data_IF_514846867737
#
_entry.id   IF_514846867737
#
_cell.length_a   1.000
_cell.length_b   1.000
_cell.length_c   1.000
_cell.angle_alpha   90.00
_cell.angle_beta   90.00
_cell.angle_gamma   90.00
#
_symmetry.space_group_name_H-M   'P 1'
#
loop_
_entity.id
_entity.type
_entity.pdbx_description
1 polymer ?
#
# COMPACT_ATOMS: atom_id res chain seq x y z
N UNK A 1 -49.69 19.84 31.84
CA UNK A 1 -49.48 19.83 33.06
C UNK A 1 -49.59 18.58 33.52
N UNK A 2 -48.54 18.75 34.87
CA UNK A 2 -48.16 17.69 35.38
C UNK A 2 -47.53 16.37 35.17
N UNK A 3 -46.83 15.77 35.35
CA UNK A 3 -45.52 15.54 36.94
C UNK A 3 -44.20 14.89 36.39
N UNK A 4 -43.20 15.83 36.91
CA UNK A 4 -41.57 15.30 37.48
C UNK A 4 -42.09 14.29 38.65
N UNK A 5 -41.45 13.03 38.53
CA UNK A 5 -40.87 12.49 39.99
C UNK A 5 -39.26 12.40 40.01
N UNK A 6 -38.94 12.89 40.84
CA UNK A 6 -37.29 12.84 41.22
C UNK A 6 -37.21 11.84 42.15
N UNK A 7 -36.04 10.88 42.20
CA UNK A 7 -35.45 10.07 43.64
C UNK A 7 -34.92 8.88 42.87
N UNK A 8 -34.00 8.51 43.32
CA UNK A 8 -32.68 8.65 44.23
C UNK A 8 -31.13 7.80 44.37
N UNK A 9 -30.71 8.14 44.05
CA UNK A 9 -29.11 7.77 44.46
C UNK A 9 -29.27 6.81 45.56
N UNK A 10 -28.23 5.58 45.27
CA UNK A 10 -27.88 4.24 45.83
C UNK A 10 -26.18 3.98 45.85
N UNK A 11 -25.11 4.88 46.70
CA UNK A 11 -24.09 4.43 46.56
C UNK A 11 -23.97 3.31 47.42
N UNK A 12 -22.72 2.31 46.92
CA UNK A 12 -22.01 1.62 47.80
C UNK A 12 -21.03 1.02 47.51
N UNK A 13 -19.85 1.56 48.34
CA UNK A 13 -18.56 0.97 48.31
C UNK A 13 -18.81 -0.15 48.77
N UNK A 14 -17.32 -1.18 48.58
CA UNK A 14 -17.21 -2.07 48.81
C UNK A 14 -15.97 -2.38 49.49
N UNK A 15 -14.91 -1.26 49.96
CA UNK A 15 -13.44 -2.34 50.13
C UNK A 15 -13.22 -2.30 51.65
N UNK A 16 -12.82 -3.66 52.02
CA UNK A 16 -12.11 -4.46 53.10
C UNK A 16 -12.44 -5.43 53.21
N UNK A 17 -10.74 -6.07 52.92
CA UNK A 17 -10.60 -7.62 53.85
C UNK A 17 -9.03 -7.35 54.06
N UNK A 18 -8.42 -6.45 55.31
CA UNK A 18 -7.34 -6.90 55.72
C UNK A 18 -7.09 -7.78 56.88
N UNK A 19 -6.10 -8.60 56.53
CA UNK A 19 -5.77 -9.62 57.79
C UNK A 19 -4.37 -9.47 57.66
N UNK A 20 -3.43 -8.78 58.57
CA UNK A 20 -2.20 -8.86 58.37
C UNK A 20 -1.09 -9.94 59.13
N UNK A 21 -0.04 -10.52 58.45
CA UNK A 21 0.70 -10.12 59.41
C UNK A 21 2.33 -10.43 58.32
N UNK A 22 3.34 -9.50 58.84
CA UNK A 22 4.56 -9.90 58.52
C UNK A 22 5.61 -10.58 59.26
N UNK A 23 6.56 -11.29 58.39
CA UNK A 23 7.93 -11.26 58.62
C UNK A 23 9.21 -11.44 57.60
N UNK A 24 9.69 -10.71 57.09
CA UNK A 24 11.21 -10.42 56.69
C UNK A 24 11.30 -11.86 55.80
N UNK A 25 12.27 -10.92 55.17
CA UNK A 25 13.79 -10.83 54.00
C UNK A 25 14.00 -12.30 53.63
N UNK A 26 14.05 -12.14 52.24
CA UNK A 26 14.85 -12.95 51.91
C UNK A 26 15.16 -12.35 50.01
N UNK A 27 16.62 -11.96 49.78
CA UNK A 27 17.13 -11.75 48.29
C UNK A 27 16.82 -12.63 47.28
N UNK A 28 16.38 -12.59 46.02
CA UNK A 28 16.81 -13.50 44.97
C UNK A 28 16.43 -12.19 43.99
N UNK A 29 17.75 -11.27 43.72
CA UNK A 29 17.68 -10.50 42.70
C UNK A 29 17.90 -11.34 41.09
N UNK A 30 17.12 -11.44 40.14
CA UNK A 30 17.58 -12.17 39.15
C UNK A 30 15.70 -12.22 38.21
N UNK A 31 15.59 -11.24 38.16
CA UNK A 31 14.25 -11.00 36.80
C UNK A 31 14.59 -10.82 35.66
N UNK A 32 15.13 -11.81 34.88
CA UNK A 32 15.60 -11.75 33.40
C UNK A 32 14.84 -10.40 32.60
N UNK A 33 15.67 -9.38 32.23
CA UNK A 33 14.71 -8.50 31.07
C UNK A 33 14.61 -10.08 30.13
N UNK A 34 13.59 -10.02 29.70
CA UNK A 34 12.80 -10.91 28.40
C UNK A 34 13.19 -10.28 27.35
N UNK A 35 14.40 -10.55 26.51
CA UNK A 35 15.45 -10.11 25.45
C UNK A 35 13.43 -10.03 24.10
N UNK A 36 13.24 -8.87 23.97
CA UNK A 36 12.23 -8.48 22.41
C UNK A 36 12.61 -10.15 21.44
N UNK A 37 11.88 -10.75 21.44
CA UNK A 37 11.84 -12.10 20.62
C UNK A 37 11.98 -11.47 19.35
N UNK A 38 13.18 -11.92 18.84
CA UNK A 38 13.51 -11.62 17.39
C UNK A 38 12.15 -11.81 16.41
N UNK A 39 11.70 -10.71 15.64
CA UNK A 39 10.84 -10.69 15.50
C UNK A 39 10.92 -11.73 13.88
N UNK A 40 10.10 -12.62 13.77
CA UNK A 40 10.66 -13.70 12.81
C UNK A 40 10.61 -12.94 11.58
N UNK A 41 11.89 -12.91 10.85
CA UNK A 41 11.60 -12.79 9.30
C UNK A 41 10.58 -13.22 8.58
N UNK A 42 9.46 -12.41 8.02
CA UNK A 42 8.05 -12.22 7.76
C UNK A 42 8.44 -12.71 5.98
N UNK A 43 8.11 -13.94 5.39
CA UNK A 43 8.23 -14.51 4.20
C UNK A 43 7.17 -13.44 3.35
N UNK A 44 8.04 -12.77 2.20
CA UNK A 44 7.29 -11.75 0.90
C UNK A 44 6.26 -12.88 0.36
N UNK A 45 5.01 -11.99 0.32
CA UNK A 45 3.70 -12.69 -0.29
C UNK A 45 3.22 -12.11 -1.55
N UNK A 46 4.28 -11.63 -2.33
CA UNK A 46 4.36 -11.88 -3.57
C UNK A 46 5.87 -11.61 -4.16
N UNK A 47 6.06 -12.61 -4.93
CA UNK A 47 7.60 -12.93 -5.33
C UNK A 47 7.26 -12.90 -6.86
N UNK A 48 7.64 -11.93 -8.00
CA UNK A 48 7.65 -11.16 -8.98
C UNK A 48 8.52 -12.61 -9.90
N UNK A 49 7.78 -12.96 -10.45
CA UNK A 49 8.79 -14.02 -11.50
C UNK A 49 8.48 -13.93 -13.10
N UNK A 50 9.06 -13.04 -13.90
CA UNK A 50 9.30 -12.57 -15.11
C UNK A 50 8.93 -13.56 -15.71
N UNK A 51 9.24 -14.88 -15.90
CA UNK A 51 9.19 -15.77 -16.39
C UNK A 51 7.29 -16.18 -16.56
N UNK A 52 6.93 -16.16 -15.45
CA UNK A 52 4.91 -15.96 -15.78
C UNK A 52 4.57 -14.95 -16.56
N UNK A 53 5.03 -14.08 -17.00
CA UNK A 53 4.23 -12.83 -17.28
C UNK A 53 4.98 -12.83 -18.64
N UNK A 54 3.48 -12.65 -19.29
CA UNK A 54 3.04 -12.74 -20.51
C UNK A 54 2.59 -11.81 -21.66
N UNK A 55 3.10 -11.27 -22.86
CA UNK A 55 2.42 -10.52 -23.61
C UNK A 55 0.66 -10.61 -23.54
N UNK A 56 -0.03 -9.02 -23.08
CA UNK A 56 -1.45 -8.87 -22.72
C UNK A 56 -1.88 -8.14 -23.59
N UNK A 57 -2.67 -7.93 -24.59
CA UNK A 57 -3.10 -6.38 -24.93
C UNK A 57 -4.45 -6.48 -24.70
N UNK A 58 -4.10 -5.35 -24.16
CA UNK A 58 -5.63 -4.01 -22.90
C UNK A 58 -6.61 -4.03 -24.07
N UNK A 59 -6.30 -3.70 -25.18
CA UNK A 59 -7.51 -3.13 -26.16
C UNK A 59 -8.82 -4.02 -26.37
N UNK A 60 -8.09 -5.51 -25.66
CA UNK A 60 -10.34 -6.32 -25.75
C UNK A 60 -10.65 -5.89 -24.54
N UNK A 61 -9.88 -5.74 -23.37
CA UNK A 61 -10.35 -5.18 -22.33
C UNK A 61 -11.71 -4.10 -22.22
N UNK A 62 -10.49 -3.03 -22.95
CA UNK A 62 -11.02 -1.28 -23.03
C UNK A 62 -10.30 -0.46 -24.38
N UNK A 63 -11.28 -0.53 -25.40
CA UNK A 63 -10.88 0.06 -26.74
C UNK A 63 -10.23 1.45 -26.83
N UNK A 64 -10.09 1.96 -25.33
CA UNK A 64 -9.70 3.13 -25.14
C UNK A 64 -8.30 2.98 -24.58
N UNK A 65 -7.67 1.54 -23.95
CA UNK A 65 -6.57 1.29 -23.81
C UNK A 65 -5.67 0.63 -24.39
N UNK A 66 -5.16 1.30 -26.25
CA UNK A 66 -4.47 0.25 -27.02
C UNK A 66 -2.83 0.67 -26.17
N UNK A 67 -2.91 -0.54 -25.21
CA UNK A 67 -1.76 -0.77 -24.51
C UNK A 67 -1.43 -2.29 -24.55
N UNK A 68 -0.16 -2.88 -25.17
CA UNK A 68 0.45 -4.16 -25.29
C UNK A 68 1.22 -4.03 -23.83
N UNK A 69 1.43 -5.23 -22.90
CA UNK A 69 2.33 -5.16 -21.85
C UNK A 69 2.18 -6.80 -21.12
N UNK A 70 3.77 -6.73 -20.77
CA UNK A 70 3.71 -8.26 -20.22
C UNK A 70 3.01 -7.75 -18.95
N UNK A 71 2.30 -9.21 -18.51
CA UNK A 71 1.28 -9.22 -17.48
C UNK A 71 1.39 -10.77 -16.59
N UNK A 72 1.16 -10.71 -15.48
CA UNK A 72 0.98 -12.54 -14.80
C UNK A 72 0.54 -13.29 -15.34
N UNK A 73 0.68 -14.38 -15.61
CA UNK A 73 -0.21 -15.29 -16.28
C UNK A 73 -1.41 -15.79 -15.33
N UNK A 74 -2.91 -15.32 -15.91
CA UNK A 74 -3.81 -15.42 -15.08
C UNK A 74 -4.42 -14.41 -14.29
N UNK A 75 -3.55 -13.23 -14.13
CA UNK A 75 -4.16 -11.62 -13.91
C UNK A 75 -5.68 -11.67 -14.49
N UNK A 76 -6.25 -10.89 -14.13
CA UNK A 76 -7.88 -10.65 -14.17
C UNK A 76 -7.86 -9.38 -14.80
N UNK A 77 -8.37 -9.32 -16.21
CA UNK A 77 -8.52 -7.45 -16.65
C UNK A 77 -10.32 -7.22 -16.43
N UNK A 78 -9.94 -5.83 -15.78
CA UNK A 78 -11.42 -5.35 -16.02
C UNK A 78 -11.48 -3.88 -16.05
N UNK A 79 -12.38 -3.44 -16.77
CA UNK A 79 -12.70 -1.99 -17.15
C UNK A 79 -13.00 -1.53 -16.20
N UNK A 80 -12.34 -0.56 -15.80
CA UNK A 80 -12.42 0.50 -15.03
C UNK A 80 -13.38 1.95 -15.15
N UNK A 81 -13.79 2.77 -13.85
CA UNK A 81 -14.33 3.55 -14.35
C UNK A 81 -13.61 4.59 -15.16
N UNK A 82 -12.29 4.90 -15.22
CA UNK A 82 -11.48 6.02 -15.87
C UNK A 82 -11.96 5.61 -17.21
N UNK A 83 -12.27 4.40 -18.26
CA UNK A 83 -12.23 4.20 -19.38
C UNK A 83 -10.70 3.75 -20.22
N UNK A 84 -10.10 3.00 -18.51
CA UNK A 84 -9.13 2.49 -18.20
C UNK A 84 -9.21 0.57 -18.40
N UNK A 85 -8.19 0.01 -17.79
CA UNK A 85 -8.10 -1.54 -17.20
C UNK A 85 -7.41 -1.28 -16.50
N UNK A 86 -8.05 -2.40 -14.55
CA UNK A 86 -7.84 -2.50 -13.90
C UNK A 86 -7.20 -4.25 -14.30
N UNK A 87 -6.13 -4.61 -13.96
CA UNK A 87 -4.93 -5.76 -13.97
C UNK A 87 -4.66 -6.48 -12.21
N UNK A 88 -5.78 -7.06 -11.72
CA UNK A 88 -5.95 -7.74 -10.63
C UNK A 88 -5.09 -8.76 -10.79
N UNK A 89 -4.11 -8.78 -9.83
CA UNK A 89 -2.96 -9.91 -10.48
C UNK A 89 -2.88 -10.90 -8.63
N UNK A 90 -4.05 -10.35 -7.85
CA UNK A 90 -4.20 -11.42 -6.58
C UNK A 90 -5.13 -10.48 -5.95
N UNK A 91 -5.98 -10.64 -4.79
CA UNK A 91 -6.76 -10.16 -4.01
C UNK A 91 -6.32 -8.61 -3.40
N UNK A 92 -5.05 -8.39 -3.69
CA UNK A 92 -4.59 -7.07 -3.05
C UNK A 92 -3.45 -6.25 -3.87
N UNK A 93 -3.38 -7.07 -4.73
CA UNK A 93 -2.25 -6.18 -5.74
C UNK A 93 -2.97 -6.28 -7.60
N UNK A 94 -3.42 -4.58 -7.94
CA UNK A 94 -3.94 -4.08 -8.81
C UNK A 94 -2.90 -3.55 -9.58
N UNK A 95 -2.90 -3.77 -10.88
CA UNK A 95 -2.36 -2.51 -11.71
C UNK A 95 -3.42 -1.89 -12.79
N UNK A 96 -3.42 -0.55 -12.23
CA UNK A 96 -4.44 0.25 -12.87
C UNK A 96 -3.27 1.23 -14.13
N UNK A 97 -4.63 0.83 -15.42
CA UNK A 97 -3.96 1.17 -16.70
C UNK A 97 -5.00 2.47 -17.18
N UNK A 98 -4.72 3.39 -17.16
CA UNK A 98 -5.59 4.90 -17.96
C UNK A 98 -5.08 5.67 -18.36
N UNK A 99 -5.83 6.28 -19.25
CA UNK A 99 -5.52 8.05 -19.66
C UNK A 99 -5.17 8.76 -19.18
N UNK A 100 -4.48 9.66 -19.40
CA UNK A 100 -4.04 11.12 -18.46
C UNK A 100 -3.88 12.29 -19.05
N UNK A 101 -5.13 13.08 -18.29
CA UNK A 101 -5.46 14.51 -18.93
C UNK A 101 -4.33 15.81 -18.82
N UNK A 102 -3.08 15.34 -19.25
CA UNK A 102 -1.93 16.43 -19.11
C UNK A 102 -1.28 16.78 -20.32
N UNK A 103 -1.10 17.70 -20.63
CA UNK A 103 0.30 18.29 -22.22
C UNK A 103 1.50 17.56 -22.06
N UNK A 104 2.29 17.45 -21.28
CA UNK A 104 3.61 16.80 -21.18
C UNK A 104 4.04 15.89 -19.98
N UNK A 105 4.62 14.88 -20.76
CA UNK A 105 5.70 13.87 -19.69
C UNK A 105 5.93 14.95 -18.17
N UNK A 106 6.33 15.50 -18.38
CA UNK A 106 6.90 16.24 -17.26
C UNK A 106 6.19 16.77 -16.10
N UNK A 107 4.83 17.65 -16.64
CA UNK A 107 3.57 17.51 -15.83
C UNK A 107 3.22 15.94 -15.58
N UNK A 108 3.02 15.06 -16.23
CA UNK A 108 2.59 13.87 -15.38
C UNK A 108 3.36 13.25 -14.77
N UNK A 109 4.91 13.39 -14.72
CA UNK A 109 5.63 12.49 -13.66
C UNK A 109 5.38 13.89 -12.42
N UNK A 110 5.59 15.08 -12.36
CA UNK A 110 5.37 15.70 -11.62
C UNK A 110 4.35 15.76 -10.87
N UNK A 111 3.01 15.85 -11.43
CA UNK A 111 1.67 15.44 -10.83
C UNK A 111 1.59 14.55 -9.84
N UNK A 112 1.90 12.97 -10.66
CA UNK A 112 1.95 11.78 -9.56
C UNK A 112 3.22 11.97 -8.52
N UNK A 113 4.18 12.69 -8.65
CA UNK A 113 4.95 12.60 -7.31
C UNK A 113 4.37 13.31 -6.29
N UNK A 114 3.75 14.62 -6.76
CA UNK A 114 2.81 15.28 -5.65
C UNK A 114 1.88 14.60 -5.35
N UNK A 115 1.09 13.69 -5.91
CA UNK A 115 0.10 12.92 -5.21
C UNK A 115 0.56 11.74 -4.41
N UNK A 116 1.67 11.14 -4.41
CA UNK A 116 2.40 9.93 -3.42
C UNK A 116 3.55 10.63 -2.91
N UNK A 117 4.66 10.44 -3.65
CA UNK A 117 6.00 11.30 -2.25
C UNK A 117 6.01 12.19 -1.63
N UNK A 118 5.26 13.24 -2.67
CA UNK A 118 4.61 14.45 -2.16
C UNK A 118 4.15 14.65 -0.81
N UNK A 119 3.28 13.71 -0.33
CA UNK A 119 2.28 14.38 0.59
C UNK A 119 3.01 13.83 1.43
N UNK A 120 3.65 14.38 2.15
CA UNK A 120 4.36 14.52 3.68
C UNK A 120 3.85 14.69 4.51
N UNK A 121 2.51 15.27 4.36
CA UNK A 121 1.42 15.32 6.13
C UNK A 121 0.80 14.02 6.29
N UNK A 122 1.02 13.34 4.68
CA UNK A 122 0.25 11.68 5.06
C UNK A 122 0.90 10.58 5.22
N UNK A 123 2.28 10.89 5.00
CA UNK A 123 3.47 9.79 4.34
C UNK A 123 4.79 10.13 5.65
N UNK A 124 5.57 9.48 5.71
CA UNK A 124 6.72 9.77 6.44
C UNK A 124 7.74 8.10 5.41
N UNK A 125 8.91 8.41 6.07
CA UNK A 125 10.06 7.60 5.40
C UNK A 125 9.68 7.02 3.79
N UNK A 126 9.80 8.06 3.20
CA UNK A 126 9.20 8.38 1.62
C UNK A 126 11.04 8.01 1.02
N UNK A 127 10.92 7.31 -0.19
CA UNK A 127 12.11 6.81 -0.70
C UNK A 127 11.60 6.74 -2.10
N UNK A 128 12.66 7.17 -3.06
CA UNK A 128 12.51 6.98 -4.42
C UNK A 128 13.49 5.83 -4.94
N UNK A 129 13.57 4.43 -4.96
CA UNK A 129 14.74 3.72 -5.52
C UNK A 129 14.90 3.99 -6.61
N UNK A 130 13.81 4.14 -7.49
CA UNK A 130 13.97 4.48 -8.82
C UNK A 130 13.44 5.45 -9.20
N UNK A 131 13.72 6.66 -10.04
CA UNK A 131 13.09 7.76 -10.74
C UNK A 131 14.00 8.00 -11.87
N UNK A 132 12.93 7.97 -12.78
CA UNK A 132 13.32 8.58 -14.56
C UNK A 132 12.16 9.34 -15.24
N UNK A 133 12.58 9.96 -16.33
CA UNK A 133 11.95 10.66 -17.06
C UNK A 133 10.47 10.32 -17.06
N UNK A 134 10.47 8.59 -17.15
CA UNK A 134 8.73 8.11 -17.75
C UNK A 134 8.27 7.22 -16.65
N UNK A 135 8.67 7.43 -15.25
CA UNK A 135 8.21 6.71 -13.70
C UNK A 135 9.09 6.41 -13.01
N UNK A 136 8.53 6.04 -12.10
CA UNK A 136 9.18 6.08 -10.73
C UNK A 136 9.08 4.62 -9.72
N UNK A 137 9.96 4.52 -8.77
CA UNK A 137 9.40 3.43 -7.89
C UNK A 137 9.67 4.21 -6.55
N UNK A 138 9.02 3.80 -5.49
CA UNK A 138 8.90 4.80 -4.33
C UNK A 138 8.20 3.84 -3.33
N UNK A 139 8.68 4.63 -2.10
CA UNK A 139 8.38 3.44 -1.17
C UNK A 139 8.01 4.74 -0.13
N UNK A 140 6.71 4.75 1.09
CA UNK A 140 6.36 5.34 2.28
C UNK A 140 5.46 4.34 3.28
N UNK A 141 5.54 5.12 4.27
CA UNK A 141 4.78 4.54 5.88
C UNK A 141 3.88 5.63 5.94
N UNK A 142 2.89 4.99 5.84
CA UNK A 142 1.90 6.27 6.67
C UNK A 142 2.06 6.31 7.79
N UNK A 143 1.72 7.52 8.54
CA UNK A 143 1.48 7.93 9.20
C UNK A 143 0.88 7.62 10.86
N UNK A 144 0.84 7.06 12.10
CA UNK A 144 0.26 6.79 12.35
C UNK A 144 -1.12 7.36 12.91
N UNK A 145 -2.31 6.76 12.88
CA UNK A 145 -3.78 7.58 13.46
C UNK A 145 -3.72 7.53 14.77
N UNK A 146 -4.76 8.61 15.04
CA UNK A 146 -5.30 9.27 16.75
C UNK A 146 -5.25 8.09 17.52
N UNK A 147 -5.80 6.55 16.71
CA UNK A 147 -5.91 5.71 17.74
C UNK A 147 -4.69 4.62 18.08
N UNK A 148 -3.67 5.07 17.50
CA UNK A 148 -2.84 4.38 17.56
C UNK A 148 -1.95 3.21 16.60
N UNK A 149 -2.45 3.09 16.00
CA UNK A 149 -2.50 2.09 14.53
C UNK A 149 -0.85 2.38 14.00
N UNK A 150 -0.66 1.73 13.78
CA UNK A 150 1.14 1.54 12.91
C UNK A 150 0.63 1.03 11.70
N UNK A 151 1.58 1.53 10.54
CA UNK A 151 1.31 1.22 9.48
C UNK A 151 2.92 0.66 8.67
N UNK A 152 2.70 -0.66 7.84
CA UNK A 152 3.82 -1.09 7.21
C UNK A 152 4.51 -0.05 6.43
N UNK A 153 5.71 -0.10 6.34
CA UNK A 153 6.58 0.88 4.35
C UNK A 153 5.78 -0.21 3.64
N UNK A 154 5.08 0.73 2.55
CA UNK A 154 4.88 0.18 1.43
C UNK A 154 5.43 0.42 0.07
N UNK A 155 5.41 -0.23 -0.82
CA UNK A 155 6.48 0.19 -1.64
C UNK A 155 5.17 -0.21 -3.45
N UNK A 156 5.44 0.95 -4.35
CA UNK A 156 4.80 1.16 -5.28
C UNK A 156 5.65 1.31 -6.58
N UNK A 157 4.96 1.55 -7.83
CA UNK A 157 5.64 1.98 -9.07
C UNK A 157 4.41 2.73 -9.83
N UNK A 158 5.16 3.88 -10.52
CA UNK A 158 4.54 4.34 -11.56
C UNK A 158 4.75 4.31 -12.75
N UNK A 159 4.41 3.84 -13.96
CA UNK A 159 5.13 4.35 -15.41
C UNK A 159 4.11 5.04 -16.34
N UNK A 160 4.93 5.39 -17.55
CA UNK A 160 3.89 7.01 -18.19
C UNK A 160 4.71 6.38 -19.52
N UNK A 161 3.50 6.00 -20.19
CA UNK A 161 3.73 5.75 -22.13
C UNK A 161 2.77 7.51 -22.57
N UNK A 162 3.59 7.39 -23.67
CA UNK A 162 3.39 8.61 -24.44
C UNK A 162 2.94 7.99 -26.20
N UNK A 163 1.75 8.21 -26.71
CA UNK A 163 1.48 7.98 -27.96
C UNK A 163 1.96 8.90 -29.04
N UNK A 164 2.13 8.92 -30.27
CA UNK A 164 2.39 9.41 -31.33
C UNK A 164 1.92 10.57 -30.70
N UNK A 165 0.59 10.20 -31.01
CA UNK A 165 -0.57 11.53 -31.04
C UNK A 165 -0.28 12.12 -29.90
N UNK A 166 0.40 12.22 -28.75
CA UNK A 166 0.88 12.67 -27.80
C UNK A 166 -0.09 12.30 -26.65
N UNK A 167 -0.88 11.37 -26.78
CA UNK A 167 -1.99 11.34 -25.49
C UNK A 167 -1.20 10.53 -24.77
N UNK A 168 -1.25 10.24 -23.45
CA UNK A 168 -0.50 10.29 -22.12
C UNK A 168 -1.38 9.10 -21.55
N UNK A 169 -0.62 7.48 -21.26
CA UNK A 169 -1.04 6.77 -20.22
C UNK A 169 -0.44 6.28 -19.35
N UNK A 170 -0.77 5.87 -18.11
CA UNK A 170 -0.45 5.06 -16.76
C UNK A 170 -0.41 4.44 -16.79
N UNK A 171 0.73 3.52 -16.34
CA UNK A 171 0.30 2.20 -15.64
C UNK A 171 1.16 2.60 -13.88
N UNK A 172 0.13 2.17 -12.95
CA UNK A 172 0.58 2.71 -11.63
C UNK A 172 -0.05 1.21 -10.59
N UNK A 173 0.46 0.86 -9.97
CA UNK A 173 0.03 -0.17 -9.47
C UNK A 173 -0.85 0.15 -8.17
N UNK A 174 -1.46 -0.32 -7.25
CA UNK A 174 -2.06 -0.04 -6.41
C UNK A 174 -1.94 -1.35 -5.22
N UNK A 175 -2.08 -1.08 -4.18
CA UNK A 175 -2.17 -1.97 -2.79
C UNK A 175 -3.68 -1.69 -1.72
N UNK A 176 -4.29 -2.29 -1.46
CA UNK A 176 -4.64 -2.29 -0.29
C UNK A 176 -4.05 -1.41 0.64
N UNK A 177 -3.95 -0.44 1.29
CA UNK A 177 -3.29 -0.25 2.57
C UNK A 177 -3.75 -1.48 3.80
N UNK A 178 -2.29 -1.94 4.00
CA UNK A 178 -2.76 -3.53 5.19
C UNK A 178 -1.80 -3.26 5.79
N UNK A 179 -2.60 -3.57 7.18
CA UNK A 179 -1.63 -3.30 8.59
C UNK A 179 -0.98 -4.51 8.76
N UNK A 180 -1.47 -5.94 7.75
CA UNK A 180 -0.69 -6.61 7.63
C UNK A 180 0.73 -6.94 7.16
N UNK A 181 1.83 -6.70 8.17
CA UNK A 181 3.01 -7.24 7.10
C UNK A 181 2.80 -8.33 6.18
N UNK A 182 2.51 -9.25 6.17
CA UNK A 182 2.38 -10.19 4.95
C UNK A 182 1.79 -10.15 4.15
N UNK A 183 1.06 -8.81 3.73
CA UNK A 183 0.67 -8.71 2.46
C UNK A 183 1.19 -7.16 1.64
N UNK A 184 2.23 -7.04 2.33
CA UNK A 184 2.72 -5.89 1.81
C UNK A 184 3.65 -6.43 0.88
N UNK A 185 3.63 -5.33 -0.39
CA UNK A 185 4.17 -5.57 -1.48
C UNK A 185 5.64 -4.71 -1.41
N UNK A 186 6.67 -5.61 -1.67
CA UNK A 186 8.51 -5.43 -1.61
C UNK A 186 8.74 -4.75 -2.20
N UNK A 187 10.23 -3.42 -1.80
CA UNK A 187 10.36 -2.88 -2.52
C UNK A 187 11.00 -3.90 -3.95
N UNK A 188 11.93 -5.04 -3.59
CA UNK A 188 12.06 -5.83 -4.54
C UNK A 188 11.02 -6.13 -5.24
N UNK A 189 9.58 -6.26 -5.15
CA UNK A 189 8.91 -6.50 -5.92
C UNK A 189 8.50 -5.50 -6.92
N UNK A 190 8.42 -4.63 -6.21
CA UNK A 190 7.90 -3.20 -7.31
C UNK A 190 8.99 -2.85 -7.89
N UNK A 191 10.33 -2.63 -7.90
CA UNK A 191 11.21 -2.87 -8.94
C UNK A 191 11.25 -3.66 -9.82
N UNK A 192 11.24 -4.93 -9.74
CA UNK A 192 10.77 -6.09 -10.74
C UNK A 192 10.03 -5.84 -11.54
N UNK A 193 8.57 -5.53 -10.60
CA UNK A 193 7.46 -5.27 -11.70
C UNK A 193 8.01 -4.32 -12.83
N UNK A 194 8.22 -3.34 -12.05
CA UNK A 194 8.29 -1.49 -12.98
C UNK A 194 9.36 -1.92 -13.94
N UNK A 195 10.60 -2.21 -13.83
CA UNK A 195 11.28 -3.32 -14.91
C UNK A 195 10.48 -4.08 -15.94
N UNK A 196 9.89 -5.35 -15.64
CA UNK A 196 9.12 -5.39 -16.80
C UNK A 196 7.64 -4.72 -17.38
N UNK A 197 7.32 -3.72 -16.53
CA UNK A 197 6.23 -3.30 -17.21
C UNK A 197 7.18 -1.99 -17.96
N UNK A 198 7.73 -1.47 -17.64
CA UNK A 198 8.79 -0.45 -18.46
C UNK A 198 9.10 -1.05 -19.79
N UNK A 199 10.23 -2.71 -19.48
CA UNK A 199 10.49 -3.21 -20.91
C UNK A 199 9.57 -3.46 -21.52
N UNK A 200 8.47 -3.78 -21.44
CA UNK A 200 7.45 -4.66 -22.54
C UNK A 200 6.01 -3.50 -22.73
N UNK A 201 5.93 -2.42 -22.56
CA UNK A 201 4.74 -2.36 -22.46
C UNK A 201 4.50 -1.12 -23.65
N UNK A 202 3.74 -1.20 -24.31
CA UNK A 202 4.09 -0.53 -26.05
C UNK A 202 2.45 0.17 -25.97
N UNK A 203 2.62 1.24 -26.82
CA UNK A 203 1.23 1.48 -27.14
C UNK A 203 1.12 1.06 -28.77
N UNK A 204 0.22 0.54 -28.91
CA UNK A 204 -0.83 -0.13 -30.38
C UNK A 204 -0.72 0.79 -31.48
N UNK A 205 -0.46 0.67 -32.50
CA UNK A 205 -0.47 1.94 -33.31
C UNK A 205 -1.53 1.69 -34.24
#
# INVERSE_FOLDING_TARGET
>A
MKKMIIMALMLSLALQSCKDKEVADNTVAGTEAEAPAAEAAKTPVYVVNEADWVETDLSGTSSLTPITVKLPKGAVLEKNGNGGVDVKINDEYVISVYAQAVSTMEELIKGNKDLTVGRTTQYVDIKLPKDEPTGFVYTYTMKPEANGFKYNPESHFFHALQTKGGAFFSLSDGNSSTMDANKVYTEEAALKAYEIIKASAKVKE
#
